data_IF_091295392685
#
_entry.id   IF_091295392685
#
_cell.length_a   1.000
_cell.length_b   1.000
_cell.length_c   1.000
_cell.angle_alpha   90.00
_cell.angle_beta   90.00
_cell.angle_gamma   90.00
#
_symmetry.space_group_name_H-M   'P 1'
#
loop_
_entity.id
_entity.type
_entity.pdbx_description
1 polymer ?
#
# COMPACT_ATOMS: atom_id res chain seq x y z
N UNK A 1 46.24 -18.43 -43.49
CA UNK A 1 46.46 -19.94 -43.61
C UNK A 1 45.04 -19.89 -42.69
N UNK A 2 44.09 -20.95 -43.42
CA UNK A 2 42.63 -21.33 -42.61
C UNK A 2 43.21 -22.16 -41.84
N UNK A 3 42.06 -22.48 -40.82
CA UNK A 3 42.54 -24.09 -39.84
C UNK A 3 41.53 -24.61 -40.10
N UNK A 4 41.39 -25.74 -40.21
CA UNK A 4 40.93 -27.33 -40.69
C UNK A 4 39.58 -27.62 -40.54
N UNK A 5 38.67 -28.42 -40.56
CA UNK A 5 37.46 -28.27 -40.10
C UNK A 5 37.24 -29.46 -39.00
N UNK A 6 38.04 -30.12 -38.64
CA UNK A 6 38.25 -31.46 -37.64
C UNK A 6 38.47 -30.89 -36.44
N UNK A 7 38.72 -29.46 -35.85
CA UNK A 7 39.01 -29.17 -34.61
C UNK A 7 38.14 -28.38 -34.40
N UNK A 8 37.31 -28.09 -35.07
CA UNK A 8 36.00 -27.37 -35.15
C UNK A 8 34.43 -27.94 -33.96
N UNK A 9 34.51 -29.81 -34.26
CA UNK A 9 33.33 -30.44 -33.90
C UNK A 9 33.82 -30.70 -32.29
N UNK A 10 34.80 -30.90 -31.78
CA UNK A 10 35.47 -30.99 -30.45
C UNK A 10 34.94 -29.75 -29.43
N UNK A 11 35.45 -28.65 -29.88
CA UNK A 11 35.31 -27.13 -28.88
C UNK A 11 33.62 -27.70 -28.55
N UNK A 12 32.78 -27.82 -29.60
CA UNK A 12 31.19 -27.56 -29.55
C UNK A 12 30.30 -28.95 -29.06
N UNK A 13 31.28 -29.91 -28.44
CA UNK A 13 30.49 -30.81 -27.43
C UNK A 13 31.47 -30.36 -26.18
N UNK A 14 31.81 -30.32 -25.69
CA UNK A 14 32.12 -29.72 -24.28
C UNK A 14 31.37 -29.22 -23.13
N UNK A 15 30.35 -28.09 -24.03
CA UNK A 15 29.84 -27.46 -22.94
C UNK A 15 28.16 -26.85 -23.71
N UNK A 16 27.76 -28.55 -23.83
CA UNK A 16 25.94 -29.17 -23.79
C UNK A 16 25.72 -29.22 -22.21
N UNK A 17 24.99 -28.81 -20.97
CA UNK A 17 24.64 -29.10 -19.81
C UNK A 17 22.97 -28.82 -19.98
N UNK A 18 22.02 -29.42 -20.91
CA UNK A 18 20.83 -29.75 -20.56
C UNK A 18 20.79 -31.24 -20.57
N UNK A 19 21.19 -31.47 -19.07
CA UNK A 19 20.89 -32.54 -18.28
C UNK A 19 20.78 -32.30 -16.85
N UNK A 20 19.15 -32.37 -16.50
CA UNK A 20 18.54 -32.36 -15.22
C UNK A 20 17.84 -30.62 -14.60
N UNK A 21 16.84 -30.78 -14.86
CA UNK A 21 16.05 -29.34 -15.08
C UNK A 21 16.23 -29.00 -13.07
N UNK A 22 16.80 -27.70 -12.89
CA UNK A 22 16.06 -27.29 -11.67
C UNK A 22 16.44 -25.33 -12.09
N UNK A 23 16.34 -24.41 -11.49
CA UNK A 23 16.02 -23.19 -11.30
C UNK A 23 16.51 -21.46 -12.20
N UNK A 24 15.49 -21.12 -12.77
CA UNK A 24 15.68 -19.68 -12.55
C UNK A 24 17.10 -18.70 -13.08
N UNK A 25 16.71 -17.25 -13.76
CA UNK A 25 16.71 -16.15 -13.63
C UNK A 25 16.36 -15.49 -14.26
N UNK A 26 15.49 -14.16 -14.14
CA UNK A 26 15.32 -13.18 -14.39
C UNK A 26 15.61 -12.18 -15.98
N UNK A 27 14.48 -11.45 -16.22
CA UNK A 27 13.58 -10.48 -16.60
C UNK A 27 15.25 -9.30 -17.30
N UNK A 28 15.22 -8.76 -18.25
CA UNK A 28 15.27 -7.59 -18.62
C UNK A 28 14.07 -6.66 -19.90
N UNK A 29 13.25 -6.70 -19.50
CA UNK A 29 12.57 -5.67 -20.12
C UNK A 29 12.99 -4.70 -21.16
N UNK A 30 12.55 -4.28 -22.54
CA UNK A 30 13.29 -3.17 -23.03
C UNK A 30 12.29 -2.01 -22.98
N UNK A 31 13.37 -1.25 -22.40
CA UNK A 31 12.71 0.56 -22.33
C UNK A 31 13.12 1.34 -23.79
N UNK A 32 12.23 1.96 -23.64
CA UNK A 32 11.94 2.50 -25.04
C UNK A 32 12.24 3.98 -24.35
N UNK A 33 13.02 4.82 -25.36
CA UNK A 33 14.03 6.38 -24.60
C UNK A 33 12.58 7.48 -24.97
N UNK A 34 11.75 7.10 -24.66
CA UNK A 34 10.18 7.40 -24.25
C UNK A 34 9.97 7.92 -22.85
N UNK A 35 10.48 7.14 -21.84
CA UNK A 35 10.08 7.45 -20.91
C UNK A 35 10.96 8.47 -20.32
N UNK A 36 12.49 8.68 -20.41
CA UNK A 36 13.74 9.36 -20.08
C UNK A 36 13.11 10.70 -19.47
N UNK A 37 11.93 11.67 -20.15
CA UNK A 37 11.39 12.49 -19.90
C UNK A 37 10.38 12.88 -18.77
N UNK A 38 9.74 11.86 -17.96
CA UNK A 38 9.50 11.86 -16.93
C UNK A 38 9.93 12.08 -15.71
N UNK A 39 9.97 13.89 -15.11
CA UNK A 39 10.14 14.16 -14.09
C UNK A 39 9.60 12.98 -12.84
N UNK A 40 10.75 12.25 -12.55
CA UNK A 40 10.33 11.39 -11.23
C UNK A 40 9.64 11.90 -10.08
N UNK A 41 8.36 11.69 -10.35
CA UNK A 41 7.17 11.98 -9.90
C UNK A 41 7.14 10.98 -8.62
N UNK A 42 7.06 11.55 -7.03
CA UNK A 42 7.59 10.98 -5.99
C UNK A 42 6.39 9.83 -5.66
N UNK A 43 6.20 8.81 -5.86
CA UNK A 43 5.60 7.62 -5.81
C UNK A 43 4.29 8.05 -4.46
N UNK A 44 3.13 6.56 -4.27
CA UNK A 44 2.42 7.39 -3.02
C UNK A 44 2.74 6.71 -1.94
N UNK A 45 2.53 7.47 -1.08
CA UNK A 45 2.75 7.75 0.56
C UNK A 45 2.50 5.92 1.10
N UNK A 46 3.64 5.28 1.76
CA UNK A 46 3.02 3.77 1.62
C UNK A 46 2.74 3.84 3.51
N UNK A 47 3.19 4.83 4.26
CA UNK A 47 3.32 4.93 5.68
C UNK A 47 3.76 3.33 6.24
N UNK A 48 4.88 2.72 5.71
CA UNK A 48 5.11 1.28 6.06
C UNK A 48 5.69 1.24 7.94
N UNK A 49 6.29 2.66 7.77
CA UNK A 49 7.21 2.52 9.42
C UNK A 49 5.79 2.24 10.58
N UNK A 50 4.49 2.87 10.22
CA UNK A 50 3.48 2.54 10.84
C UNK A 50 2.91 1.37 10.88
N UNK A 51 2.62 0.89 9.67
CA UNK A 51 2.32 -0.67 9.00
C UNK A 51 2.92 -1.84 9.92
N UNK A 52 4.20 -1.44 9.97
CA UNK A 52 5.24 -2.53 10.57
C UNK A 52 4.92 -2.54 11.86
N UNK A 53 4.39 -1.55 12.89
CA UNK A 53 4.33 -1.69 14.65
C UNK A 53 3.29 -2.82 14.76
N UNK A 54 3.75 -3.75 15.31
CA UNK A 54 3.08 -4.85 15.99
C UNK A 54 2.28 -4.72 17.31
N UNK A 55 2.56 -3.56 17.78
CA UNK A 55 1.63 -3.44 18.88
C UNK A 55 2.26 -3.24 20.40
N UNK A 56 3.79 -3.64 20.61
CA UNK A 56 5.00 -3.55 21.31
C UNK A 56 4.94 -2.36 21.78
N UNK A 57 4.80 -1.31 20.67
CA UNK A 57 5.11 0.39 21.11
C UNK A 57 4.00 1.34 20.29
N UNK A 58 3.51 1.62 21.21
CA UNK A 58 2.31 2.76 20.50
C UNK A 58 2.17 4.22 20.40
N UNK A 59 1.79 4.73 19.37
CA UNK A 59 2.36 6.32 18.68
C UNK A 59 1.39 6.83 20.01
N UNK A 60 1.62 7.73 20.67
CA UNK A 60 0.63 8.58 21.73
C UNK A 60 -0.06 9.94 20.34
N UNK A 61 -1.37 9.62 20.02
CA UNK A 61 -2.13 10.83 18.94
C UNK A 61 -2.66 11.26 20.71
N UNK A 62 -2.48 12.44 20.17
CA UNK A 62 -3.44 14.40 21.44
C UNK A 62 -4.98 14.15 20.46
N UNK A 63 -5.92 13.82 20.84
CA UNK A 63 -7.11 13.51 21.15
C UNK A 63 -7.61 15.25 21.69
N UNK A 64 -9.02 15.34 20.61
CA UNK A 64 -10.07 16.68 21.39
C UNK A 64 -10.73 15.58 22.76
N UNK A 65 -11.98 16.23 22.56
CA UNK A 65 -13.05 16.06 23.93
C UNK A 65 -14.02 14.97 22.21
N UNK A 66 -13.78 15.29 20.81
CA UNK A 66 -14.28 14.59 19.84
C UNK A 66 -13.99 13.65 19.42
N UNK A 67 -12.89 13.11 19.50
CA UNK A 67 -11.52 12.18 19.37
C UNK A 67 -10.75 12.34 17.52
N UNK A 68 -11.13 13.69 17.83
CA UNK A 68 -10.10 14.25 16.33
C UNK A 68 -8.75 14.75 17.09
N UNK A 69 -8.01 14.27 16.32
CA UNK A 69 -6.26 14.34 16.49
C UNK A 69 -6.05 16.07 16.53
N UNK A 70 -5.20 16.19 17.61
CA UNK A 70 -4.46 17.49 17.48
C UNK A 70 -3.02 17.76 17.14
N UNK A 71 -2.36 18.41 17.44
CA UNK A 71 -1.33 19.06 17.05
C UNK A 71 -0.55 18.22 15.42
N UNK A 72 0.90 18.03 15.57
CA UNK A 72 1.54 18.09 14.56
C UNK A 72 1.52 16.45 13.96
N UNK A 73 1.31 15.15 15.06
CA UNK A 73 0.85 14.24 14.22
C UNK A 73 -0.21 13.55 13.77
N UNK A 74 -1.33 14.67 13.77
CA UNK A 74 -2.58 14.62 13.18
C UNK A 74 -2.53 14.27 11.96
N UNK A 75 -1.81 15.21 10.73
CA UNK A 75 -0.98 15.52 9.54
C UNK A 75 -1.04 13.55 9.25
N UNK A 76 0.11 13.10 9.71
CA UNK A 76 0.36 11.77 9.52
C UNK A 76 -0.41 11.06 9.98
N UNK A 77 -1.36 10.91 11.21
CA UNK A 77 -2.45 9.91 11.21
C UNK A 77 -3.34 10.29 9.79
N UNK A 78 -3.92 10.92 10.35
CA UNK A 78 -5.10 10.60 8.47
C UNK A 78 -4.03 10.35 7.11
N UNK A 79 -3.05 11.15 6.62
CA UNK A 79 -2.26 10.22 6.06
C UNK A 79 -2.25 8.43 5.87
N UNK A 80 -2.11 8.04 7.34
CA UNK A 80 -2.17 6.80 7.10
C UNK A 80 -3.35 6.11 7.47
N UNK A 81 -4.34 6.53 7.57
CA UNK A 81 -5.74 6.06 7.42
C UNK A 81 -5.92 6.15 5.98
N UNK A 82 -5.88 6.78 5.18
CA UNK A 82 -5.96 6.86 3.56
C UNK A 82 -4.90 5.90 3.38
N UNK A 83 -4.11 5.02 3.69
CA UNK A 83 -3.50 4.01 3.52
C UNK A 83 -4.65 2.89 3.55
N UNK A 84 -5.19 3.12 4.36
CA UNK A 84 -6.28 1.57 4.43
C UNK A 84 -7.00 1.19 3.15
N UNK A 85 -7.31 2.18 2.55
CA UNK A 85 -8.01 1.64 1.34
C UNK A 85 -6.97 1.58 0.23
N UNK A 86 -6.11 1.49 0.58
CA UNK A 86 -5.24 0.68 -0.55
C UNK A 86 -5.03 -1.26 -0.31
N UNK A 87 -5.45 -1.35 0.88
CA UNK A 87 -6.11 -2.55 1.28
C UNK A 87 -7.36 -2.72 1.19
N UNK A 88 -7.18 -3.95 0.18
CA UNK A 88 -8.45 -3.99 -0.13
C UNK A 88 -9.53 -4.97 0.80
N UNK A 89 -9.20 -6.03 1.97
CA UNK A 89 -9.13 -6.58 2.95
C UNK A 89 -10.08 -5.59 4.10
N UNK A 90 -9.34 -4.63 4.05
CA UNK A 90 -9.81 -3.53 5.35
C UNK A 90 -10.79 -2.52 4.88
N UNK A 91 -11.65 -2.08 3.80
CA UNK A 91 -11.76 -1.55 2.52
C UNK A 91 -11.88 -1.60 1.30
N UNK A 92 -13.16 -2.25 1.23
CA UNK A 92 -14.16 -2.95 0.10
C UNK A 92 -14.26 -1.84 -0.87
N UNK A 93 -13.84 -1.54 -2.19
CA UNK A 93 -14.32 -1.14 -2.87
C UNK A 93 -16.05 -0.70 -2.78
N UNK A 94 -16.89 -1.91 -3.04
CA UNK A 94 -17.97 -1.75 -3.04
C UNK A 94 -18.48 -2.26 -1.66
N UNK A 95 -19.91 -1.79 -1.02
CA UNK A 95 -20.41 -0.66 -1.50
C UNK A 95 -20.10 0.84 -1.79
N UNK A 96 -20.34 1.23 -2.60
CA UNK A 96 -20.13 2.53 -2.72
C UNK A 96 -20.14 3.72 -1.52
N UNK A 97 -21.14 3.24 -1.21
CA UNK A 97 -21.20 4.35 0.39
C UNK A 97 -20.70 3.55 1.54
N UNK A 98 -20.05 4.38 2.15
CA UNK A 98 -19.45 3.99 3.44
C UNK A 98 -20.06 3.50 4.70
N UNK A 99 -21.42 4.13 4.62
CA UNK A 99 -22.39 3.49 5.72
C UNK A 99 -22.91 2.62 5.59
N UNK A 100 -23.46 2.21 4.10
CA UNK A 100 -23.56 0.46 3.72
C UNK A 100 -22.64 -0.29 3.76
N UNK A 101 -21.19 -0.32 3.92
CA UNK A 101 -20.28 -0.99 4.28
C UNK A 101 -20.23 -1.82 5.58
N UNK A 102 -20.42 -3.00 5.47
CA UNK A 102 -20.35 -3.60 6.71
C UNK A 102 -19.73 -3.58 7.79
N UNK A 103 -20.21 -3.76 8.78
CA UNK A 103 -19.91 -3.12 10.15
C UNK A 103 -18.15 -3.96 10.37
N UNK A 104 -18.12 -5.22 10.09
CA UNK A 104 -17.01 -5.82 10.36
C UNK A 104 -15.80 -4.96 9.86
N UNK A 105 -15.86 -4.20 8.47
CA UNK A 105 -14.84 -4.13 8.00
C UNK A 105 -14.55 -2.66 8.31
N UNK A 106 -15.60 -1.86 9.49
CA UNK A 106 -15.14 -0.40 10.45
C UNK A 106 -14.61 -1.14 11.58
N UNK A 107 -15.01 -2.06 12.22
CA UNK A 107 -14.11 -2.48 13.28
C UNK A 107 -12.82 -3.27 13.30
N UNK A 108 -12.59 -3.40 11.85
CA UNK A 108 -11.22 -4.25 11.36
C UNK A 108 -9.96 -3.19 11.10
N UNK A 109 -10.82 -1.87 10.63
CA UNK A 109 -10.22 -0.63 10.44
C UNK A 109 -9.82 -0.40 12.33
N UNK A 110 -10.54 -0.01 12.50
CA UNK A 110 -10.31 0.30 14.02
C UNK A 110 -9.81 -0.31 14.87
N UNK A 111 -9.81 -1.86 14.78
CA UNK A 111 -8.40 -2.50 15.73
C UNK A 111 -7.24 -2.49 14.91
N UNK A 112 -7.07 -2.00 13.74
CA UNK A 112 -5.67 -1.56 13.14
C UNK A 112 -5.30 -0.34 13.93
N UNK A 113 -6.22 1.10 14.59
CA UNK A 113 -5.84 1.85 15.21
C UNK A 113 -5.41 1.67 16.21
N UNK A 114 -6.34 1.08 17.00
CA UNK A 114 -5.97 0.33 18.64
C UNK A 114 -4.46 0.08 18.65
N UNK A 115 -4.34 -1.34 17.63
CA UNK A 115 -3.33 -1.73 17.57
C UNK A 115 -1.91 -0.68 17.80
N UNK A 116 -2.06 0.28 16.89
CA UNK A 116 -0.66 1.24 16.82
C UNK A 116 -0.73 2.50 17.32
N UNK A 117 -2.02 2.88 17.85
CA UNK A 117 -2.43 4.30 18.42
C UNK A 117 -2.75 4.27 19.63
N UNK A 118 -1.99 5.12 21.06
CA UNK A 118 -2.53 5.12 22.23
C UNK A 118 -3.89 5.88 22.02
N UNK A 119 -4.73 5.85 22.54
CA UNK A 119 -6.02 6.54 22.78
C UNK A 119 -6.54 6.77 24.35
N UNK A 120 -6.01 8.07 24.30
CA UNK A 120 -6.25 8.22 26.00
C UNK A 120 -7.98 8.50 26.10
N UNK A 121 -8.33 7.27 26.96
CA UNK A 121 -9.63 7.06 27.53
C UNK A 121 -10.57 7.68 28.28
N UNK A 122 -9.23 8.58 29.12
CA UNK A 122 -10.21 9.69 29.80
C UNK A 122 -10.42 10.87 29.10
N UNK A 123 -9.98 11.13 27.88
CA UNK A 123 -9.93 11.88 26.81
C UNK A 123 -11.74 12.03 25.84
N UNK A 124 -11.71 10.73 25.34
CA UNK A 124 -12.60 10.19 24.78
C UNK A 124 -13.52 9.03 24.95
N UNK A 125 -14.95 9.66 26.05
CA UNK A 125 -15.63 8.00 26.78
C UNK A 125 -15.50 6.98 25.39
N UNK A 126 -15.56 6.05 25.82
CA UNK A 126 -15.90 4.61 25.15
C UNK A 126 -16.86 4.65 23.66
N UNK A 127 -18.15 5.26 24.36
CA UNK A 127 -18.94 5.06 23.02
C UNK A 127 -19.04 5.74 21.90
N UNK A 128 -17.92 6.85 22.00
CA UNK A 128 -17.97 7.96 20.74
C UNK A 128 -16.74 7.66 20.10
N UNK A 129 -15.81 6.75 20.98
CA UNK A 129 -13.88 6.94 20.62
C UNK A 129 -13.81 6.62 18.66
N UNK A 130 -14.98 5.66 17.89
CA UNK A 130 -14.38 5.57 17.08
C UNK A 130 -15.30 6.22 15.81
N UNK A 131 -16.66 7.12 16.37
CA UNK A 131 -17.12 8.08 15.37
C UNK A 131 -15.91 8.70 14.35
N UNK A 132 -15.60 9.69 14.83
CA UNK A 132 -14.71 10.63 14.31
C UNK A 132 -13.98 9.91 13.27
N UNK A 133 -13.10 9.02 13.73
CA UNK A 133 -12.35 7.98 12.77
C UNK A 133 -12.99 7.13 11.58
N UNK A 134 -14.05 6.59 11.69
CA UNK A 134 -14.90 6.03 10.95
C UNK A 134 -15.58 7.26 10.27
N UNK A 135 -16.12 7.95 10.58
CA UNK A 135 -16.27 9.41 9.54
C UNK A 135 -15.71 9.58 8.57
N UNK A 136 -13.69 10.22 8.67
CA UNK A 136 -13.14 10.48 8.21
C UNK A 136 -12.43 9.13 7.19
N UNK A 137 -12.40 8.23 7.66
CA UNK A 137 -12.29 7.09 6.90
C UNK A 137 -13.22 6.48 5.41
N UNK A 138 -14.82 6.92 5.82
CA UNK A 138 -16.00 7.33 4.79
C UNK A 138 -15.47 8.89 3.90
N UNK A 139 -14.62 9.84 3.98
CA UNK A 139 -14.18 11.28 3.49
C UNK A 139 -13.31 10.22 2.16
N UNK A 140 -12.08 9.73 3.23
CA UNK A 140 -10.77 9.21 2.53
C UNK A 140 -11.42 8.17 1.51
N UNK A 141 -12.32 7.10 1.64
CA UNK A 141 -12.76 6.74 0.85
C UNK A 141 -13.43 6.86 -0.55
N UNK A 142 -14.11 7.96 -0.33
CA UNK A 142 -15.06 9.11 -1.99
C UNK A 142 -13.62 9.36 -2.42
N UNK A 143 -12.77 9.88 -1.73
CA UNK A 143 -12.05 10.74 -2.17
C UNK A 143 -10.87 10.01 -3.40
N UNK A 144 -10.70 8.61 -2.56
CA UNK A 144 -9.72 7.77 -3.33
C UNK A 144 -10.48 7.30 -4.52
N UNK A 145 -12.11 7.12 -4.84
CA UNK A 145 -12.43 6.57 -5.37
C UNK A 145 -12.63 7.77 -6.69
N UNK A 146 -12.66 9.38 -6.21
CA UNK A 146 -12.56 10.00 -7.24
C UNK A 146 -10.88 9.67 -8.17
N UNK A 147 -9.95 9.94 -7.04
CA UNK A 147 -8.68 9.38 -7.95
C UNK A 147 -8.79 8.32 -8.99
N UNK A 148 -8.95 7.26 -8.30
CA UNK A 148 -9.24 5.52 -9.14
C UNK A 148 -9.97 6.08 -10.65
N UNK A 149 -10.79 6.95 -10.41
CA UNK A 149 -11.53 7.11 -11.96
C UNK A 149 -10.54 8.28 -12.68
N UNK A 150 -10.32 8.98 -12.09
CA UNK A 150 -9.12 9.98 -13.12
C UNK A 150 -8.00 9.26 -13.69
N UNK A 151 -7.49 8.24 -12.85
CA UNK A 151 -6.58 7.06 -13.20
C UNK A 151 -6.96 6.15 -14.47
N UNK A 152 -8.26 6.02 -14.49
CA UNK A 152 -8.47 4.54 -15.55
C UNK A 152 -9.56 5.03 -16.22
N UNK A 153 -10.24 6.30 -15.98
CA UNK A 153 -11.08 6.90 -16.91
C UNK A 153 -10.21 7.42 -18.10
N UNK A 154 -10.18 6.82 -18.98
CA UNK A 154 -9.19 7.16 -20.21
C UNK A 154 -10.86 8.02 -20.95
N UNK A 155 -10.65 9.34 -21.33
CA UNK A 155 -11.55 10.19 -21.85
C UNK A 155 -10.98 10.05 -23.18
N UNK A 156 -11.55 9.17 -24.32
CA UNK A 156 -11.49 9.44 -25.19
C UNK A 156 -12.20 10.37 -26.29
#
# INVERSE_FOLDING_TARGET
>A
MAMANGEREEYQRRCDPNIGGFVYTDDYQQSTAAEENRLKRRGPTKQAEIWALDGSWKIRLPLNDQGQPIGPDSKTFVRWLGTFFRNGLLCPLVPAAWPKVEEKFKLDCWSEIEKRYLIDLDIVQPPDQMGWAIHILGVLKRNRRTKLKKDHVKVE
#
